data_IF_837175120904
#
_entry.id   IF_837175120904
#
_cell.length_a   1.000
_cell.length_b   1.000
_cell.length_c   1.000
_cell.angle_alpha   90.00
_cell.angle_beta   90.00
_cell.angle_gamma   90.00
#
_symmetry.space_group_name_H-M   'P 1'
#
loop_
_entity.id
_entity.type
_entity.pdbx_description
1 polymer ?
#
# COMPACT_ATOMS: atom_id res chain seq x y z
N UNK A 1 9.88 0.52 13.22
CA UNK A 1 9.14 0.93 12.03
C UNK A 1 7.81 2.05 12.44
N UNK A 2 7.66 3.51 12.45
CA UNK A 2 6.33 4.20 12.24
C UNK A 2 6.05 4.24 11.33
N UNK A 3 4.61 4.09 10.85
CA UNK A 3 3.60 4.05 9.48
C UNK A 3 3.10 5.41 10.01
N UNK A 4 2.74 6.48 9.30
CA UNK A 4 1.68 7.47 9.08
C UNK A 4 0.84 7.59 8.02
N UNK A 5 -0.40 7.09 8.07
CA UNK A 5 -1.53 7.46 7.33
C UNK A 5 -1.56 8.96 6.65
N UNK A 6 -1.15 8.83 5.22
CA UNK A 6 -1.33 10.45 4.31
C UNK A 6 -1.97 10.55 3.44
N UNK A 7 -3.16 9.49 3.71
CA UNK A 7 -4.33 9.57 2.40
C UNK A 7 -5.00 10.70 2.90
N UNK A 8 -5.38 11.34 3.66
CA UNK A 8 -6.46 12.94 3.61
C UNK A 8 -5.41 13.85 3.16
N UNK A 9 -3.90 14.38 3.40
CA UNK A 9 -3.05 14.81 2.90
C UNK A 9 -2.89 15.09 1.41
N UNK A 10 -2.69 13.50 0.92
CA UNK A 10 -2.75 13.67 -0.32
C UNK A 10 -4.24 13.34 -1.50
N UNK A 11 -5.39 14.24 -1.31
CA UNK A 11 -6.28 13.92 -1.17
C UNK A 11 -6.82 13.74 -2.73
N UNK A 12 -5.82 14.96 -3.65
CA UNK A 12 -5.59 14.86 -5.36
C UNK A 12 -5.23 14.24 -5.64
N UNK A 13 -4.16 13.19 -5.04
CA UNK A 13 -3.64 12.36 -5.87
C UNK A 13 -4.74 10.91 -5.71
N UNK A 14 -5.28 10.86 -4.59
CA UNK A 14 -6.09 9.33 -4.55
C UNK A 14 -7.19 9.79 -5.39
N UNK A 15 -7.91 10.93 -5.02
CA UNK A 15 -8.94 10.90 -6.09
C UNK A 15 -8.72 10.68 -8.16
N UNK A 16 -7.86 11.43 -8.54
CA UNK A 16 -7.18 10.91 -9.29
C UNK A 16 -6.89 10.09 -9.87
N UNK A 17 -6.28 8.77 -8.91
CA UNK A 17 -5.87 7.46 -9.16
C UNK A 17 -6.82 6.59 -9.31
N UNK A 18 -7.58 7.05 -8.39
CA UNK A 18 -9.11 5.56 -8.33
C UNK A 18 -9.95 5.87 -9.55
N UNK A 19 -10.47 7.10 -10.23
CA UNK A 19 -10.72 7.75 -11.55
C UNK A 19 -9.87 6.02 -12.47
N UNK A 20 -8.82 6.37 -12.23
CA UNK A 20 -7.66 5.54 -13.87
C UNK A 20 -7.74 4.53 -13.75
N UNK A 21 -7.71 3.85 -12.15
CA UNK A 21 -6.76 2.76 -11.74
C UNK A 21 -8.37 1.38 -11.51
N UNK A 22 -9.36 2.35 -11.24
CA UNK A 22 -10.69 1.28 -11.44
C UNK A 22 -10.57 0.68 -10.07
N UNK A 23 -9.66 1.34 -8.99
CA UNK A 23 -10.10 0.52 -7.53
C UNK A 23 -11.18 1.96 -6.86
N UNK A 24 -11.94 1.40 -5.65
CA UNK A 24 -12.58 2.10 -5.12
C UNK A 24 -12.40 2.84 -4.25
N UNK A 25 -11.06 2.48 -3.62
CA UNK A 25 -10.59 3.35 -2.04
C UNK A 25 -9.22 3.18 -2.51
N UNK A 26 -8.04 4.31 -2.44
CA UNK A 26 -6.54 4.11 -2.39
C UNK A 26 -5.93 4.94 -0.99
N UNK A 27 -5.26 4.45 -0.58
CA UNK A 27 -5.25 4.85 0.90
C UNK A 27 -3.54 5.22 0.88
N UNK A 28 -3.21 5.87 1.57
CA UNK A 28 -1.17 6.63 1.55
C UNK A 28 -0.72 6.37 2.51
N UNK A 29 0.36 5.90 2.46
CA UNK A 29 1.18 5.74 4.23
C UNK A 29 2.75 6.25 3.51
N UNK A 30 3.28 6.63 4.45
CA UNK A 30 4.85 7.48 4.89
C UNK A 30 5.20 6.02 6.21
N UNK A 31 6.48 5.51 5.82
CA UNK A 31 6.91 4.47 6.61
C UNK A 31 8.02 4.86 6.43
N UNK A 32 8.49 5.14 8.33
CA UNK A 32 9.79 6.01 8.42
C UNK A 32 10.76 7.03 7.85
N UNK A 33 9.66 7.46 7.11
CA UNK A 33 9.89 8.57 6.23
C UNK A 33 11.21 8.37 5.04
N UNK A 34 11.29 7.13 4.77
CA UNK A 34 11.71 6.46 3.94
C UNK A 34 11.34 6.06 2.68
N UNK A 35 10.24 5.33 2.90
CA UNK A 35 9.38 4.92 1.46
C UNK A 35 7.93 5.29 1.81
N UNK A 36 7.18 5.03 0.66
CA UNK A 36 5.57 5.41 0.73
C UNK A 36 4.83 4.08 0.30
N UNK A 37 4.15 3.89 1.30
CA UNK A 37 3.04 2.62 0.61
C UNK A 37 1.70 3.01 0.15
N UNK A 38 1.49 2.59 -1.20
CA UNK A 38 0.15 3.29 -1.74
C UNK A 38 -0.93 2.11 -1.71
N UNK A 39 -1.79 1.76 -1.38
CA UNK A 39 -3.08 0.19 -0.65
C UNK A 39 -4.26 1.00 -1.53
N UNK A 40 -4.09 0.32 -3.00
CA UNK A 40 -5.23 0.02 -4.04
C UNK A 40 -6.41 -1.00 -4.04
N UNK A 41 -7.45 -0.15 -3.06
CA UNK A 41 -8.61 -1.46 -3.00
C UNK A 41 -9.58 -1.74 -3.90
N UNK A 42 -9.82 -3.23 -4.50
CA UNK A 42 -10.28 -3.90 -5.50
C UNK A 42 -10.86 -4.77 -4.56
N UNK A 43 -12.06 -5.20 -5.55
CA UNK A 43 -13.17 -6.11 -4.63
C UNK A 43 -12.74 -7.16 -4.24
N UNK A 44 -11.73 -7.74 -4.93
CA UNK A 44 -11.11 -9.43 -4.91
C UNK A 44 -9.64 -9.71 -3.84
N UNK A 45 -9.22 -8.19 -3.69
CA UNK A 45 -7.80 -7.94 -3.23
C UNK A 45 -7.51 -6.37 -2.89
N UNK A 46 -6.25 -6.82 -2.37
CA UNK A 46 -5.77 -5.21 -2.12
C UNK A 46 -4.36 -5.06 -2.96
N UNK A 47 -4.05 -4.50 -3.89
CA UNK A 47 -2.73 -3.92 -4.50
C UNK A 47 -1.92 -3.13 -3.80
N UNK A 48 -0.78 -3.48 -2.79
CA UNK A 48 0.57 -2.77 -2.55
C UNK A 48 1.68 -2.22 -3.89
N UNK A 49 1.57 -0.97 -3.67
CA UNK A 49 2.49 -0.08 -4.15
C UNK A 49 3.64 0.76 -2.96
N UNK A 50 5.22 -0.06 -2.98
CA UNK A 50 5.56 0.45 -2.75
C UNK A 50 6.78 1.11 -3.13
N UNK A 51 7.59 2.00 -2.71
CA UNK A 51 8.62 3.07 -2.98
C UNK A 51 9.26 3.79 -2.17
N UNK A 52 10.78 3.89 -2.24
CA UNK A 52 11.80 4.38 -1.39
C UNK A 52 11.70 5.85 -2.09
N UNK A 53 12.27 7.25 -1.04
CA UNK A 53 12.31 7.95 -1.48
C UNK A 53 13.40 8.56 -1.87
N UNK A 54 13.82 9.60 -2.66
CA UNK A 54 15.37 10.08 -2.51
C UNK A 54 15.80 9.25 -3.72
N UNK A 55 15.21 8.79 -4.90
CA UNK A 55 15.69 7.53 -5.59
C UNK A 55 16.53 6.87 -5.52
N UNK A 56 15.93 6.04 -3.94
CA UNK A 56 17.15 4.92 -3.37
C UNK A 56 15.86 3.73 -4.26
N UNK A 57 16.85 2.45 -4.35
CA UNK A 57 16.34 1.48 -4.91
C UNK A 57 15.38 0.72 -3.93
N UNK A 58 14.22 0.77 -4.86
CA UNK A 58 13.37 -0.01 -4.03
C UNK A 58 13.68 -1.31 -4.29
N UNK A 59 13.81 -2.54 -3.21
CA UNK A 59 14.00 -3.70 -2.77
C UNK A 59 12.75 -5.07 -2.70
N UNK A 60 13.38 -6.28 -2.91
CA UNK A 60 12.41 -7.14 -1.58
C UNK A 60 12.57 -7.22 -0.53
N UNK A 61 13.77 -6.42 0.32
CA UNK A 61 14.22 -6.59 1.51
C UNK A 61 13.01 -5.71 2.14
N UNK A 62 12.59 -4.31 1.51
CA UNK A 62 11.55 -3.08 2.09
C UNK A 62 10.52 -4.47 2.05
N UNK A 63 10.04 -4.99 1.38
CA UNK A 63 8.62 -6.19 1.82
C UNK A 63 8.86 -6.75 3.10
N UNK A 64 9.82 -7.67 3.11
CA UNK A 64 10.42 -8.58 4.43
C UNK A 64 10.37 -7.29 5.76
N UNK A 65 11.01 -5.95 5.51
CA UNK A 65 10.80 -4.50 6.75
C UNK A 65 8.96 -4.65 6.55
N UNK A 66 8.26 -4.38 6.01
CA UNK A 66 6.45 -4.04 6.07
C UNK A 66 6.27 -5.51 6.92
N UNK A 67 6.53 -7.02 6.42
CA UNK A 67 6.02 -7.82 6.54
C UNK A 67 6.28 -7.96 8.29
N UNK A 68 7.45 -7.51 8.84
CA UNK A 68 7.82 -7.54 10.23
C UNK A 68 6.56 -6.85 11.04
N UNK A 69 5.93 -5.81 10.92
CA UNK A 69 4.62 -5.28 11.77
C UNK A 69 3.45 -6.17 11.54
N UNK A 70 3.39 -7.37 10.62
CA UNK A 70 2.25 -8.31 10.68
C UNK A 70 0.78 -7.37 9.89
N UNK A 71 0.35 -6.53 10.66
CA UNK A 71 -0.88 -5.41 10.33
C UNK A 71 -0.63 -4.63 10.23
N UNK A 72 -1.03 -3.24 9.22
CA UNK A 72 -0.79 -2.18 9.21
C UNK A 72 -1.81 -1.18 9.40
N UNK A 73 -2.80 -1.78 9.27
CA UNK A 73 -4.69 -1.56 9.77
C UNK A 73 -5.14 -2.76 9.54
N UNK A 74 -6.53 -2.64 10.00
CA UNK A 74 -7.61 -4.08 10.45
C UNK A 74 -7.54 -4.91 9.09
N UNK A 75 -7.60 -4.08 7.72
CA UNK A 75 -7.85 -4.96 6.63
C UNK A 75 -6.75 -5.06 5.89
N UNK A 76 -5.25 -4.47 6.12
CA UNK A 76 -4.05 -4.90 5.44
C UNK A 76 -3.28 -5.74 6.04
N UNK A 77 -3.34 -7.37 5.88
CA UNK A 77 -2.65 -8.39 6.52
C UNK A 77 -1.37 -8.71 5.34
N UNK A 78 -0.43 -8.36 5.80
CA UNK A 78 0.95 -8.44 4.99
C UNK A 78 1.37 -9.73 5.06
N UNK A 79 0.79 -10.99 5.53
CA UNK A 79 1.26 -12.40 5.74
C UNK A 79 0.42 -13.00 4.69
N UNK A 80 -1.23 -12.47 4.08
CA UNK A 80 -1.84 -13.00 3.28
C UNK A 80 -1.62 -12.70 1.76
N UNK A 81 -0.22 -12.73 1.54
CA UNK A 81 0.30 -12.41 0.07
C UNK A 81 0.06 -13.44 -0.85
N UNK A 82 0.08 -13.25 -2.06
CA UNK A 82 -0.60 -13.45 -3.07
C UNK A 82 0.37 -13.47 -4.31
N UNK A 83 0.93 -12.63 -4.63
CA UNK A 83 2.08 -12.26 -5.72
C UNK A 83 3.14 -11.15 -5.23
N UNK A 84 3.68 -11.41 -5.64
CA UNK A 84 5.13 -10.17 -5.49
C UNK A 84 5.91 -9.63 -6.65
N UNK A 85 5.80 -8.45 -7.48
CA UNK A 85 7.24 -8.25 -8.26
C UNK A 85 7.03 -7.32 -8.00
N UNK A 86 8.86 -6.82 -8.91
CA UNK A 86 9.47 -5.79 -8.78
C UNK A 86 9.55 -5.29 -10.10
N UNK A 87 8.83 -4.04 -9.75
CA UNK A 87 9.28 -3.09 -11.51
C UNK A 87 10.63 -2.83 -11.65
N UNK A 88 11.68 -2.90 -12.16
CA UNK A 88 12.76 -2.49 -11.94
C UNK A 88 13.23 -1.16 -13.43
N UNK A 89 11.86 -0.77 -13.69
CA UNK A 89 11.62 0.54 -14.91
C UNK A 89 11.43 1.56 -14.03
N UNK A 90 10.64 1.23 -13.27
CA UNK A 90 9.91 2.31 -11.79
C UNK A 90 10.18 2.17 -11.00
N UNK A 91 11.07 1.40 -10.59
CA UNK A 91 11.62 1.30 -9.16
C UNK A 91 10.64 0.71 -8.13
N UNK A 92 9.62 0.22 -8.30
CA UNK A 92 8.59 0.00 -7.60
C UNK A 92 8.23 -1.01 -7.23
N UNK A 93 8.17 -1.88 -6.05
CA UNK A 93 7.39 -3.40 -5.60
C UNK A 93 6.32 -2.92 -5.33
N UNK A 94 5.67 -4.26 -6.22
CA UNK A 94 4.09 -4.41 -6.25
C UNK A 94 3.75 -5.61 -5.85
N UNK A 95 2.76 -5.60 -4.62
CA UNK A 95 2.49 -6.62 -3.96
C UNK A 95 0.88 -7.26 -3.93
N UNK A 96 0.24 -7.96 -4.05
CA UNK A 96 -0.73 -8.59 -4.11
C UNK A 96 -0.90 -8.97 -2.97
N UNK A 97 -2.27 -8.36 -1.79
CA UNK A 97 -3.12 -9.36 -0.96
C UNK A 97 -4.38 -9.44 -0.80
N UNK A 98 -4.81 -10.50 -0.31
CA UNK A 98 -6.07 -10.94 -0.08
C UNK A 98 -6.99 -9.96 0.60
N UNK A 99 -8.03 -9.50 -0.01
CA UNK A 99 -9.02 -8.62 0.64
C UNK A 99 -9.70 -9.29 1.99
N UNK A 100 -9.38 -9.19 2.91
CA UNK A 100 -9.69 -9.82 4.56
C UNK A 100 -10.92 -8.44 4.55
N UNK A 101 -12.36 -9.02 5.12
CA UNK A 101 -13.77 -8.84 5.13
C UNK A 101 -13.89 -7.83 6.28
N UNK A 102 -12.95 -7.56 7.26
CA UNK A 102 -12.41 -6.48 7.86
C UNK A 102 -13.57 -4.45 6.71
N UNK A 103 -14.62 -4.93 5.96
CA UNK A 103 -15.38 -3.96 6.30
C UNK A 103 -15.49 -2.37 7.13
N UNK A 104 -14.67 -1.38 6.94
CA UNK A 104 -14.71 -0.20 7.66
C UNK A 104 -15.80 -0.04 7.77
N UNK A 105 -16.44 0.21 9.26
CA UNK A 105 -17.57 0.30 9.74
C UNK A 105 -17.61 1.55 10.07
N UNK A 106 -17.47 2.59 9.16
CA UNK A 106 -17.82 4.19 9.55
C UNK A 106 -19.27 4.27 9.51
N UNK A 107 -19.75 3.85 10.11
CA UNK A 107 -21.38 4.40 10.87
C UNK A 107 -20.97 5.17 11.80
N UNK A 108 -20.67 6.37 11.82
CA UNK A 108 -21.24 6.97 13.13
C UNK A 108 -21.81 8.61 12.78
#
# INVERSE_FOLDING_TARGET
MFVIEMTTYESDFVFKNTESTGAYDIRTFDIDHEMSLFAYYYEDYIHLKIRRYNDQETTMNDWKKLKSVGLLYPDIDFDDTKDIFLDEQENQLHIQIAHTIYKRNDKS
#
